data_IF_705968262506
#
_entry.id   IF_705968262506
#
_cell.length_a   1.000
_cell.length_b   1.000
_cell.length_c   1.000
_cell.angle_alpha   90.00
_cell.angle_beta   90.00
_cell.angle_gamma   90.00
#
_symmetry.space_group_name_H-M   'P 1'
#
loop_
_entity.id
_entity.type
_entity.pdbx_description
1 polymer ?
#
# COMPACT_ATOMS: atom_id res chain seq x y z
N UNK A 1 50.50 -29.83 -15.23
CA UNK A 1 49.42 -29.07 -15.94
C UNK A 1 47.91 -28.99 -14.97
N UNK A 2 47.75 -27.97 -14.12
CA UNK A 2 47.19 -27.39 -12.87
C UNK A 2 45.57 -27.29 -14.00
N UNK A 3 44.59 -27.88 -13.04
CA UNK A 3 42.70 -27.99 -14.33
C UNK A 3 42.67 -27.05 -12.62
N UNK A 4 42.00 -25.59 -13.44
CA UNK A 4 40.69 -24.74 -12.35
C UNK A 4 39.39 -25.31 -12.44
N UNK A 5 38.87 -26.08 -11.74
CA UNK A 5 37.42 -26.62 -12.12
C UNK A 5 37.11 -24.80 -11.37
N UNK A 6 36.39 -24.50 -12.41
CA UNK A 6 35.58 -23.37 -12.07
C UNK A 6 34.08 -23.45 -11.82
N UNK A 7 33.33 -23.82 -10.53
CA UNK A 7 32.22 -24.51 -10.01
C UNK A 7 31.37 -23.02 -10.86
N UNK A 8 30.50 -22.74 -11.18
CA UNK A 8 29.72 -21.88 -12.07
C UNK A 8 28.77 -21.71 -10.69
N UNK A 9 28.02 -21.52 -9.37
CA UNK A 9 26.90 -21.84 -8.50
C UNK A 9 26.30 -21.12 -9.12
N UNK A 10 25.34 -21.01 -10.06
CA UNK A 10 23.90 -20.55 -10.52
C UNK A 10 23.34 -19.36 -9.55
N UNK A 11 23.47 -18.82 -8.81
CA UNK A 11 22.45 -17.94 -7.91
C UNK A 11 20.68 -18.55 -7.99
N UNK A 12 20.24 -19.16 -7.73
CA UNK A 12 18.84 -19.58 -7.83
C UNK A 12 18.54 -17.92 -6.84
N UNK A 13 17.80 -17.36 -8.76
CA UNK A 13 16.88 -16.01 -8.16
C UNK A 13 15.98 -16.60 -7.18
N UNK A 14 15.25 -16.09 -6.53
CA UNK A 14 13.98 -16.10 -5.32
C UNK A 14 13.17 -16.12 -6.22
N UNK A 15 11.90 -16.87 -5.72
CA UNK A 15 10.97 -17.06 -6.72
C UNK A 15 10.16 -16.16 -6.20
N UNK A 16 9.49 -15.45 -7.27
CA UNK A 16 8.34 -14.41 -7.18
C UNK A 16 7.02 -14.92 -6.44
N UNK A 17 6.47 -14.23 -5.51
CA UNK A 17 5.21 -14.80 -4.60
C UNK A 17 4.35 -14.54 -5.75
N UNK A 18 3.53 -16.14 -5.16
CA UNK A 18 1.99 -16.50 -6.52
C UNK A 18 0.92 -15.60 -5.70
N UNK A 19 1.06 -15.30 -4.01
CA UNK A 19 0.26 -14.50 -3.75
C UNK A 19 0.62 -13.81 -2.25
N UNK A 20 0.05 -13.05 -1.85
CA UNK A 20 -0.02 -12.40 -0.30
C UNK A 20 -0.72 -12.17 0.64
N UNK A 21 -0.51 -12.08 1.94
CA UNK A 21 -1.25 -12.05 2.68
C UNK A 21 -1.40 -10.60 3.13
N UNK A 22 -2.30 -9.97 3.81
CA UNK A 22 -2.54 -8.96 4.19
C UNK A 22 -3.72 -9.24 5.53
N UNK A 23 -3.61 -9.53 6.46
CA UNK A 23 -4.23 -10.09 7.39
C UNK A 23 -5.57 -8.59 7.88
N UNK A 24 -6.80 -9.10 7.66
CA UNK A 24 -7.59 -8.09 8.40
C UNK A 24 -8.27 -8.36 9.47
N UNK A 25 -8.63 -6.97 10.73
CA UNK A 25 -9.30 -7.38 11.86
C UNK A 25 -10.64 -6.05 11.83
N UNK A 26 -11.90 -6.79 12.44
CA UNK A 26 -13.24 -5.73 12.68
C UNK A 26 -12.22 -5.08 13.80
N UNK A 27 -12.43 -3.56 14.02
CA UNK A 27 -12.43 -2.91 14.89
C UNK A 27 -13.86 -3.22 15.32
N UNK A 28 -13.57 -3.46 17.24
CA UNK A 28 -15.05 -3.86 17.47
C UNK A 28 -15.77 -2.28 17.81
N UNK A 29 -15.31 -1.12 18.18
CA UNK A 29 -15.71 0.46 18.59
C UNK A 29 -16.46 1.07 17.37
N UNK A 30 -15.82 0.90 15.95
CA UNK A 30 -15.92 1.52 14.95
C UNK A 30 -16.67 0.36 13.70
N UNK A 31 -16.64 -0.79 13.98
CA UNK A 31 -17.16 -1.41 13.35
C UNK A 31 -16.50 -1.59 12.12
N UNK A 32 -15.38 -0.80 11.88
CA UNK A 32 -14.41 -0.57 10.43
C UNK A 32 -13.74 -2.10 10.27
N UNK A 33 -13.25 -2.10 9.31
CA UNK A 33 -12.29 -3.55 8.88
C UNK A 33 -10.87 -2.83 8.35
N UNK A 34 -9.84 -2.80 9.58
CA UNK A 34 -9.05 -2.80 9.59
C UNK A 34 -7.40 -3.68 9.33
N UNK A 35 -6.67 -3.27 8.65
CA UNK A 35 -5.03 -4.00 8.25
C UNK A 35 -3.65 -3.27 8.88
N UNK A 36 -2.82 -3.69 8.07
CA UNK A 36 -1.28 -2.81 8.86
C UNK A 36 -0.46 -3.71 7.26
N UNK A 37 -0.50 -2.23 6.81
CA UNK A 37 0.86 -2.39 5.60
C UNK A 37 2.09 -1.84 6.25
N UNK A 38 3.19 -2.45 5.94
CA UNK A 38 4.92 -1.98 6.34
C UNK A 38 4.87 -1.25 5.29
N UNK A 39 4.91 0.37 5.39
CA UNK A 39 5.96 1.24 4.31
C UNK A 39 6.91 1.83 4.71
N UNK A 40 7.63 2.38 4.04
CA UNK A 40 8.95 3.00 3.92
C UNK A 40 9.99 2.95 4.31
N UNK A 41 11.27 3.35 4.57
CA UNK A 41 12.38 2.75 4.78
C UNK A 41 12.89 3.77 6.12
N UNK A 42 12.76 3.42 7.17
CA UNK A 42 12.70 2.32 7.66
C UNK A 42 11.23 1.97 7.37
N UNK A 43 11.55 0.43 7.59
CA UNK A 43 10.04 -0.29 7.46
C UNK A 43 8.90 0.31 8.30
N UNK A 44 7.58 0.79 8.59
CA UNK A 44 7.07 0.97 9.59
C UNK A 44 5.52 0.32 9.04
N UNK A 45 5.03 -0.45 10.28
CA UNK A 45 3.90 -0.94 10.18
C UNK A 45 2.32 0.56 10.02
N UNK A 46 2.12 0.49 9.02
CA UNK A 46 0.91 1.75 9.57
C UNK A 46 -0.69 1.04 9.39
N UNK A 47 -1.53 1.07 10.35
CA UNK A 47 -2.91 0.58 10.45
C UNK A 47 -3.52 1.53 9.49
N UNK A 48 -4.10 0.69 8.74
CA UNK A 48 -5.30 0.93 7.62
C UNK A 48 -6.71 1.02 7.38
N UNK A 49 -7.42 1.13 7.17
CA UNK A 49 -8.79 1.41 7.09
C UNK A 49 -9.07 0.34 5.38
N UNK A 50 -9.86 -0.42 5.77
CA UNK A 50 -9.90 -1.47 4.62
C UNK A 50 -10.92 -0.90 3.30
N UNK A 51 -10.90 0.07 2.56
CA UNK A 51 -11.51 0.22 1.60
C UNK A 51 -11.67 -0.35 0.26
N UNK A 52 -12.64 -1.52 0.23
CA UNK A 52 -13.01 -2.46 -1.17
C UNK A 52 -13.44 -1.49 -2.24
N UNK A 53 -14.02 -0.85 -2.51
CA UNK A 53 -14.48 0.92 -3.96
C UNK A 53 -13.10 1.58 -3.55
N UNK A 54 -12.40 1.50 -2.77
CA UNK A 54 -11.19 2.58 -2.85
C UNK A 54 -10.33 2.83 -3.89
N UNK A 55 -10.18 3.46 -5.00
CA UNK A 55 -9.38 3.58 -5.82
C UNK A 55 -7.73 3.69 -5.52
N UNK A 56 -7.23 4.50 -4.60
CA UNK A 56 -6.03 4.18 -4.24
C UNK A 56 -5.92 4.10 -3.22
N UNK A 57 -4.23 3.27 -2.29
CA UNK A 57 -4.52 3.52 -0.60
C UNK A 57 -3.84 5.01 -0.39
N UNK A 58 -4.56 5.25 0.12
CA UNK A 58 -3.82 7.08 1.13
C UNK A 58 -3.94 6.88 2.46
N UNK A 59 -2.55 7.84 3.01
CA UNK A 59 -2.24 7.85 3.87
C UNK A 59 -2.17 8.74 4.64
N UNK A 60 -2.34 9.22 6.15
CA UNK A 60 -1.72 10.88 6.42
C UNK A 60 -0.52 10.96 6.62
N UNK A 61 0.27 11.68 5.65
CA UNK A 61 1.66 12.34 5.44
C UNK A 61 2.07 13.73 6.91
N UNK A 62 0.78 14.54 7.06
CA UNK A 62 0.64 15.60 7.55
C UNK A 62 1.92 15.75 9.11
N UNK A 63 1.86 14.31 9.81
CA UNK A 63 2.81 14.48 10.93
C UNK A 63 3.76 13.25 11.22
N UNK A 64 5.06 12.97 11.05
CA UNK A 64 5.81 12.30 11.55
C UNK A 64 6.35 10.85 10.36
N UNK A 65 5.59 11.39 9.05
CA UNK A 65 5.92 10.53 8.05
C UNK A 65 7.87 10.75 7.64
N UNK A 66 8.93 9.81 7.77
CA UNK A 66 9.76 9.87 7.31
C UNK A 66 9.98 8.76 6.57
N UNK A 67 10.84 8.54 5.71
CA UNK A 67 11.31 7.46 4.84
C UNK A 67 12.12 7.89 3.87
N UNK A 68 13.26 7.13 3.81
CA UNK A 68 14.54 7.41 2.61
C UNK A 68 14.16 7.31 1.58
N UNK A 69 13.35 6.11 1.11
CA UNK A 69 12.54 5.74 -0.40
C UNK A 69 11.31 6.37 -0.50
N UNK A 70 10.85 7.77 0.13
CA UNK A 70 10.07 8.47 -0.40
C UNK A 70 10.31 9.00 -1.64
N UNK A 71 9.07 9.43 -2.30
CA UNK A 71 9.59 10.02 -3.66
C UNK A 71 7.89 10.61 -4.14
N UNK A 72 8.22 12.22 -4.39
CA UNK A 72 6.63 12.48 -4.37
C UNK A 72 6.17 12.58 -5.93
N UNK A 73 4.99 12.43 -6.59
CA UNK A 73 4.90 12.29 -7.70
C UNK A 73 4.87 13.52 -8.54
N UNK A 74 5.87 13.75 -9.03
CA UNK A 74 6.54 15.22 -10.27
C UNK A 74 5.16 15.68 -11.27
N UNK A 75 4.87 16.33 -11.28
CA UNK A 75 4.09 16.94 -12.33
C UNK A 75 4.24 15.84 -13.61
N UNK A 76 3.43 15.76 -14.42
CA UNK A 76 3.37 14.83 -15.66
C UNK A 76 4.54 13.94 -16.40
N UNK A 77 4.88 13.38 -14.85
CA UNK A 77 5.79 12.11 -14.69
C UNK A 77 4.31 10.97 -14.58
N UNK A 78 5.01 9.63 -15.33
CA UNK A 78 3.90 8.44 -15.76
C UNK A 78 3.63 8.03 -14.32
N UNK A 79 3.34 8.31 -13.18
CA UNK A 79 2.54 7.57 -12.13
C UNK A 79 1.65 8.92 -11.61
N UNK A 80 1.56 9.75 -12.38
CA UNK A 80 1.14 11.02 -12.56
C UNK A 80 -0.43 10.59 -13.15
N UNK A 81 0.01 10.35 -14.51
CA UNK A 81 -0.91 9.83 -15.62
C UNK A 81 -1.37 8.58 -15.29
N UNK A 82 -0.61 7.80 -14.76
CA UNK A 82 -1.14 6.44 -14.10
C UNK A 82 -2.65 6.21 -13.47
N UNK A 83 -2.15 7.25 -12.12
CA UNK A 83 -3.51 7.83 -11.00
C UNK A 83 -4.35 8.61 -11.47
N UNK A 84 -4.77 8.95 -13.18
CA UNK A 84 -5.55 9.91 -13.07
C UNK A 84 -5.40 11.51 -12.60
N UNK A 85 -3.87 11.76 -12.16
CA UNK A 85 -4.31 13.45 -11.47
C UNK A 85 -4.94 13.80 -11.43
N UNK A 86 -5.57 15.22 -10.84
CA UNK A 86 -6.64 15.85 -10.90
C UNK A 86 -6.19 17.60 -10.95
N UNK A 87 -4.53 17.69 -11.29
CA UNK A 87 -4.08 18.73 -11.57
C UNK A 87 -2.45 18.56 -10.76
N UNK A 88 -2.06 19.82 -10.93
CA UNK A 88 -0.49 19.84 -10.56
C UNK A 88 -0.31 21.45 -9.91
N UNK A 89 0.34 21.17 -8.54
CA UNK A 89 0.57 22.75 -8.14
C UNK A 89 1.67 22.23 -7.18
N UNK A 90 2.29 23.52 -6.69
CA UNK A 90 3.25 23.76 -5.55
C UNK A 90 2.65 24.01 -4.24
N UNK A 91 3.12 23.12 -3.12
CA UNK A 91 3.30 23.30 -1.76
C UNK A 91 4.02 24.61 -1.50
N UNK A 92 3.41 25.29 -0.04
CA UNK A 92 3.71 26.69 -0.02
C UNK A 92 4.22 26.42 1.57
N UNK A 93 4.18 25.50 1.94
CA UNK A 93 4.42 25.16 3.26
C UNK A 93 5.84 24.57 3.48
N UNK A 94 6.73 23.93 4.61
CA UNK A 94 7.86 23.83 4.59
C UNK A 94 7.72 22.49 4.61
N UNK A 95 9.10 21.90 3.74
CA UNK A 95 9.06 21.13 2.97
C UNK A 95 8.96 19.58 3.78
N UNK A 96 7.99 18.88 3.09
CA UNK A 96 7.99 17.31 3.44
C UNK A 96 7.54 16.60 2.90
N UNK A 97 7.35 15.09 3.72
CA UNK A 97 6.21 14.23 2.77
C UNK A 97 4.64 14.76 2.99
N UNK A 98 4.15 14.63 1.82
CA UNK A 98 3.11 15.26 1.58
C UNK A 98 2.99 16.86 0.64
N UNK A 99 3.98 17.32 1.27
CA UNK A 99 4.21 19.05 0.73
C UNK A 99 5.75 19.53 0.11
N UNK A 100 6.15 18.74 -1.17
CA UNK A 100 7.19 19.49 -1.92
C UNK A 100 7.01 20.34 -2.73
N UNK A 101 7.89 21.52 -2.24
CA UNK A 101 8.14 22.62 -2.71
C UNK A 101 9.07 23.21 -4.37
N UNK A 102 10.23 22.62 -3.84
CA UNK A 102 11.13 22.40 -5.06
C UNK A 102 10.41 22.82 -6.65
N UNK A 103 9.74 21.71 -6.67
CA UNK A 103 9.05 20.96 -8.09
C UNK A 103 7.46 21.11 -7.75
N UNK A 104 6.66 21.28 -8.82
CA UNK A 104 5.43 21.05 -8.86
C UNK A 104 4.65 19.33 -9.09
N UNK A 105 4.26 18.94 -8.04
CA UNK A 105 3.75 17.69 -7.77
C UNK A 105 2.48 17.88 -8.41
N UNK A 106 2.21 16.30 -8.49
CA UNK A 106 0.41 16.31 -9.32
C UNK A 106 -0.21 16.00 -7.73
N UNK A 107 -1.37 16.31 -7.92
CA UNK A 107 -2.34 15.92 -6.36
C UNK A 107 -3.27 14.64 -7.17
N UNK A 108 -4.37 14.64 -5.98
CA UNK A 108 -5.24 13.33 -6.00
C UNK A 108 -6.08 13.95 -5.32
N UNK A 109 -7.31 13.48 -5.30
CA UNK A 109 -8.31 13.76 -4.36
C UNK A 109 -8.89 12.57 -3.22
N UNK A 110 -8.23 12.07 -2.33
CA UNK A 110 -8.65 10.80 -1.48
C UNK A 110 -9.99 11.28 -1.04
N UNK A 111 -10.47 10.11 -0.74
CA UNK A 111 -11.60 10.39 0.22
C UNK A 111 -12.12 9.37 1.12
N UNK A 112 -12.22 9.72 2.65
CA UNK A 112 -12.59 8.92 3.75
C UNK A 112 -14.09 8.69 3.26
N UNK A 113 -14.26 7.54 2.86
CA UNK A 113 -15.85 6.52 2.38
C UNK A 113 -16.44 6.13 3.88
N UNK A 114 -15.69 6.51 5.17
CA UNK A 114 -16.38 6.67 6.02
C UNK A 114 -17.35 7.94 6.39
N UNK A 115 -17.32 8.94 6.12
CA UNK A 115 -17.57 10.06 6.32
C UNK A 115 -18.06 10.96 5.16
N UNK A 116 -17.37 10.50 3.99
CA UNK A 116 -17.98 11.34 2.63
C UNK A 116 -16.59 12.48 2.49
N UNK A 117 -15.94 12.49 3.69
CA UNK A 117 -15.12 13.85 3.57
C UNK A 117 -13.79 13.61 2.20
N UNK A 118 -13.91 14.41 1.69
CA UNK A 118 -12.55 14.50 0.31
C UNK A 118 -11.47 15.80 0.65
N UNK A 119 -10.53 15.63 0.57
CA UNK A 119 -9.25 16.53 0.91
C UNK A 119 -8.26 16.69 -0.10
N UNK A 120 -7.79 17.04 -0.41
CA UNK A 120 -6.44 17.09 -0.81
C UNK A 120 -5.12 16.20 -0.45
N UNK A 121 -4.31 15.72 -1.37
CA UNK A 121 -3.44 14.67 -0.99
C UNK A 121 -2.67 15.01 -2.62
N UNK A 122 -0.86 14.77 -2.15
CA UNK A 122 0.16 14.72 -2.89
C UNK A 122 0.28 12.89 -3.59
N UNK A 123 0.04 12.69 -4.74
CA UNK A 123 0.60 11.54 -4.95
C UNK A 123 2.38 11.75 -4.24
N UNK A 124 2.29 10.23 -3.94
CA UNK A 124 3.49 9.60 -3.62
C UNK A 124 3.86 8.00 -3.73
N UNK A 125 5.07 8.37 -3.75
CA UNK A 125 5.90 6.87 -4.20
C UNK A 125 6.30 6.35 -3.21
N UNK A 126 6.39 4.93 -2.25
CA UNK A 126 7.59 4.59 -1.40
C UNK A 126 7.65 3.02 -1.31
N UNK A 127 8.07 2.12 -0.55
CA UNK A 127 8.34 0.88 -0.71
C UNK A 127 7.12 -0.03 0.41
N UNK A 128 6.39 -0.67 -0.15
CA UNK A 128 5.68 -1.83 1.04
C UNK A 128 6.35 -3.06 1.03
N UNK A 129 6.22 -3.95 2.07
CA UNK A 129 6.57 -5.33 2.06
C UNK A 129 5.01 -5.87 2.51
N UNK A 130 4.91 -7.47 1.87
CA UNK A 130 3.65 -7.93 2.08
C UNK A 130 4.59 -9.76 2.95
N UNK A 131 3.69 -9.80 3.54
CA UNK A 131 4.58 -11.46 3.82
C UNK A 131 3.64 -12.20 2.27
N UNK A 132 4.31 -13.13 1.87
CA UNK A 132 4.24 -14.10 0.76
C UNK A 132 3.19 -15.12 1.21
N UNK A 133 2.53 -15.85 0.27
CA UNK A 133 1.90 -17.66 1.14
C UNK A 133 2.08 -18.20 0.07
N UNK A 134 1.92 -19.81 0.39
CA UNK A 134 1.97 -20.89 -0.74
C UNK A 134 0.45 -20.94 -0.62
N UNK A 135 -0.69 -20.86 -0.09
CA UNK A 135 -2.26 -20.60 0.29
C UNK A 135 -2.30 -21.40 1.90
N UNK A 136 -1.53 -22.18 2.19
CA UNK A 136 -1.33 -23.01 3.78
C UNK A 136 -0.80 -21.94 5.08
N UNK A 137 0.75 -21.41 4.62
CA UNK A 137 1.15 -21.08 5.46
C UNK A 137 2.07 -19.20 4.83
N UNK A 138 2.22 -18.41 6.24
CA UNK A 138 2.95 -16.98 5.84
C UNK A 138 4.84 -17.58 4.88
N UNK A 139 4.77 -17.07 4.44
CA UNK A 139 6.12 -17.41 3.81
C UNK A 139 7.03 -15.87 4.08
N UNK A 140 8.15 -15.47 3.41
CA UNK A 140 9.05 -14.62 3.49
C UNK A 140 8.15 -13.05 3.31
N UNK A 141 8.86 -12.10 3.89
CA UNK A 141 8.24 -10.89 3.22
C UNK A 141 8.85 -10.12 2.06
N UNK A 142 7.92 -9.61 1.15
CA UNK A 142 8.59 -9.46 -0.49
C UNK A 142 8.21 -7.62 -0.21
N UNK A 143 8.78 -7.24 -0.72
CA UNK A 143 8.74 -5.54 -0.93
C UNK A 143 8.64 -4.88 -2.53
N UNK A 144 7.38 -4.22 -2.42
CA UNK A 144 7.38 -3.55 -3.71
C UNK A 144 7.90 -2.28 -3.81
N UNK A 145 8.71 -1.89 -4.58
CA UNK A 145 9.13 -0.65 -4.88
C UNK A 145 8.70 0.76 -5.62
N UNK A 146 8.47 1.89 -5.15
CA UNK A 146 7.74 2.78 -5.72
C UNK A 146 6.62 2.23 -6.32
N UNK A 147 5.64 2.05 -5.20
CA UNK A 147 4.25 1.77 -4.23
C UNK A 147 3.40 2.87 -4.55
N UNK A 148 2.73 3.61 -5.76
CA UNK A 148 2.29 5.03 -5.59
C UNK A 148 0.68 4.53 -4.53
N UNK A 149 0.64 5.95 -3.83
CA UNK A 149 -0.53 6.39 -2.85
C UNK A 149 -0.60 7.50 -2.65
N UNK A 150 -1.40 8.03 -2.49
CA UNK A 150 -1.24 9.47 -1.82
C UNK A 150 -1.79 10.22 -0.59
N UNK A 151 -0.46 10.89 -0.08
CA UNK A 151 0.05 11.58 0.81
C UNK A 151 -1.36 12.28 1.54
N UNK A 152 -1.63 11.68 2.09
CA UNK A 152 -3.44 12.99 2.68
C UNK A 152 -3.03 14.23 3.66
N UNK A 153 -4.06 15.15 4.33
CA UNK A 153 -4.01 15.61 5.19
C UNK A 153 -4.22 14.61 6.87
N UNK A 154 -4.11 15.16 7.92
CA UNK A 154 -4.79 14.55 8.95
C UNK A 154 -6.60 15.10 9.21
N UNK A 155 -6.82 15.43 8.41
CA UNK A 155 -8.29 16.14 8.15
C UNK A 155 -8.87 15.03 7.85
N UNK A 156 -8.26 13.93 6.65
CA UNK A 156 -9.28 12.58 6.34
C UNK A 156 -9.41 12.03 7.16
N UNK A 157 -8.51 11.73 8.30
CA UNK A 157 -8.89 10.70 9.54
C UNK A 157 -9.61 10.60 10.75
N UNK A 158 -10.78 11.42 10.44
CA UNK A 158 -12.07 11.67 10.91
C UNK A 158 -12.51 10.43 11.01
N UNK A 159 -12.98 9.91 12.74
CA UNK A 159 -14.11 9.00 12.79
C UNK A 159 -13.40 7.49 12.26
N UNK A 160 -12.17 7.30 12.29
CA UNK A 160 -11.44 6.11 12.34
C UNK A 160 -11.16 5.36 13.14
N UNK A 161 -10.94 4.04 13.05
CA UNK A 161 -10.49 3.20 14.32
C UNK A 161 -9.34 3.66 14.95
N UNK A 162 -9.14 3.26 16.11
CA UNK A 162 -7.86 4.16 16.87
C UNK A 162 -6.46 3.92 16.28
N UNK A 163 -6.23 4.79 15.83
CA UNK A 163 -4.95 4.54 15.49
C UNK A 163 -5.04 4.31 13.97
N UNK A 164 -5.40 3.97 13.04
CA UNK A 164 -5.27 4.01 11.85
C UNK A 164 -5.23 5.59 11.65
N UNK A 165 -4.00 5.52 10.09
CA UNK A 165 -3.54 6.64 9.30
C UNK A 165 -4.34 6.36 7.90
N UNK A 166 -5.01 5.59 7.38
CA UNK A 166 -5.45 5.89 6.08
C UNK A 166 -6.38 4.67 5.87
N UNK A 167 -6.55 4.90 4.17
CA UNK A 167 -7.39 4.13 3.65
C UNK A 167 -6.59 3.26 2.93
N UNK A 168 -6.93 1.53 2.83
CA UNK A 168 -5.85 0.78 1.72
C UNK A 168 -7.12 0.40 0.62
N UNK A 169 -7.16 1.18 -0.54
CA UNK A 169 -7.85 0.86 -1.25
C UNK A 169 -8.02 -0.21 -2.27
N UNK A 170 -8.67 -1.02 -1.96
CA UNK A 170 -8.68 -2.74 -2.71
C UNK A 170 -9.22 -2.33 -4.49
N UNK A 171 -10.07 -1.06 -4.56
CA UNK A 171 -11.22 -0.42 -6.18
C UNK A 171 -10.07 -1.37 -7.05
N UNK A 172 -10.81 -1.76 -8.18
CA UNK A 172 -10.12 -1.96 -9.63
C UNK A 172 -10.02 -0.55 -10.29
N UNK A 173 -8.50 -0.42 -9.99
CA UNK A 173 -7.72 1.11 -10.58
C UNK A 173 -6.71 0.85 -11.00
N UNK A 174 -6.04 1.80 -12.13
CA UNK A 174 -4.66 1.44 -12.02
C UNK A 174 -3.63 1.46 -11.10
N UNK A 175 -4.06 1.99 -9.88
CA UNK A 175 -3.22 2.75 -8.89
C UNK A 175 -3.83 1.99 -7.62
N UNK A 176 -4.62 1.19 -7.58
CA UNK A 176 -5.41 0.21 -6.69
C UNK A 176 -4.26 -0.65 -6.02
N UNK A 177 -4.47 -0.74 -4.89
CA UNK A 177 -3.68 -2.16 -4.49
C UNK A 177 -3.41 -3.63 -5.46
N UNK A 178 -4.50 -4.30 -5.54
CA UNK A 178 -4.22 -5.20 -6.02
C UNK A 178 -3.70 -5.32 -7.94
N UNK A 179 -3.97 -4.11 -8.04
CA UNK A 179 -3.38 -3.94 -9.35
C UNK A 179 -1.79 -3.76 -10.06
N UNK A 180 -1.43 -2.90 -8.27
CA UNK A 180 0.13 -2.99 -8.10
C UNK A 180 0.84 -3.96 -7.86
N UNK A 181 0.28 -4.79 -7.04
CA UNK A 181 0.87 -5.82 -6.63
C UNK A 181 1.06 -7.12 -7.96
N UNK A 182 -0.38 -7.06 -8.53
CA UNK A 182 -0.27 -7.96 -10.11
C UNK A 182 1.13 -7.58 -10.82
N UNK A 183 0.96 -6.07 -10.87
CA UNK A 183 2.09 -5.86 -12.08
C UNK A 183 3.43 -5.58 -11.26
N UNK A 184 3.64 -5.55 -10.32
CA UNK A 184 5.33 -6.25 -9.26
C UNK A 184 5.69 -7.85 -9.51
N UNK A 185 4.58 -8.68 -9.55
CA UNK A 185 4.65 -9.77 -9.19
C UNK A 185 4.70 -10.44 -10.77
N UNK A 186 3.81 -9.74 -11.64
CA UNK A 186 3.98 -10.33 -13.08
C UNK A 186 2.79 -12.63 -13.07
N UNK A 187 3.01 -12.70 -14.14
CA UNK A 187 1.93 -12.90 -15.02
C UNK A 187 1.27 -14.77 -14.08
N UNK A 188 2.26 -14.73 -13.05
CA UNK A 188 1.77 -15.88 -12.04
C UNK A 188 1.50 -15.34 -10.95
N UNK A 189 0.91 -14.07 -10.41
CA UNK A 189 0.38 -13.42 -9.37
C UNK A 189 -1.16 -13.34 -9.24
N UNK A 190 -1.98 -13.70 -8.40
CA UNK A 190 -3.09 -14.22 -8.87
C UNK A 190 -3.96 -12.48 -8.54
N UNK A 191 -4.62 -12.14 -9.36
CA UNK A 191 -5.39 -10.96 -9.14
C UNK A 191 -6.80 -10.76 -8.64
N UNK A 192 -6.95 -12.27 -8.08
CA UNK A 192 -8.17 -12.29 -7.16
C UNK A 192 -7.74 -12.18 -5.52
N UNK A 193 -8.57 -11.04 -4.83
CA UNK A 193 -8.30 -11.19 -3.84
C UNK A 193 -9.59 -11.88 -2.98
N UNK A 194 -8.59 -12.96 -2.13
CA UNK A 194 -9.86 -13.62 -1.24
C UNK A 194 -9.86 -13.47 0.27
N UNK A 195 -11.26 -13.20 0.70
CA UNK A 195 -10.83 -13.01 2.16
C UNK A 195 -11.29 -13.69 2.78
N UNK A 196 -10.42 -14.07 3.65
CA UNK A 196 -10.46 -15.00 5.01
C UNK A 196 -10.90 -14.36 6.29
N UNK A 197 -12.47 -14.54 6.30
CA UNK A 197 -13.12 -13.94 7.60
C UNK A 197 -13.08 -15.31 8.40
N UNK A 198 -11.99 -15.03 9.76
CA UNK A 198 -11.99 -16.08 10.43
C UNK A 198 -12.87 -15.93 11.63
N UNK A 199 -13.98 -16.65 11.62
CA UNK A 199 -14.99 -16.11 12.24
C UNK A 199 -14.43 -17.37 13.88
N UNK A 200 -14.47 -16.58 14.88
CA UNK A 200 -14.17 -16.95 16.40
C UNK A 200 -15.84 -17.06 16.75
N UNK A 201 -16.13 -18.43 16.28
CA UNK A 201 -17.34 -19.06 17.33
C UNK A 201 -16.20 -20.49 18.29
N UNK A 202 -16.85 -19.89 19.39
CA UNK A 202 -16.42 -20.91 20.90
C UNK A 202 -15.19 -22.43 19.89
N UNK A 203 -14.06 -21.22 20.35
CA UNK A 203 -12.64 -23.03 19.90
C UNK A 203 -12.78 -23.14 18.57
N UNK A 204 -13.25 -22.82 17.57
CA UNK A 204 -13.10 -23.21 16.27
C UNK A 204 -12.33 -22.11 14.93
N UNK A 205 -11.77 -22.26 14.33
CA UNK A 205 -11.90 -21.84 13.24
C UNK A 205 -12.35 -21.88 12.22
N UNK A 206 -13.16 -21.50 11.73
CA UNK A 206 -14.29 -21.22 9.88
C UNK A 206 -13.26 -20.68 8.98
N UNK A 207 -13.32 -21.14 8.48
CA UNK A 207 -12.57 -20.74 7.13
C UNK A 207 -13.68 -20.76 5.63
N UNK A 208 -14.42 -19.65 5.46
CA UNK A 208 -15.34 -18.97 4.55
C UNK A 208 -14.45 -18.77 2.81
N UNK A 209 -14.44 -19.23 2.28
CA UNK A 209 -13.40 -18.85 1.35
C UNK A 209 -15.12 -18.19 0.08
N UNK A 210 -14.85 -16.89 -0.45
CA UNK A 210 -15.85 -16.45 -1.64
C UNK A 210 -14.98 -15.44 -2.27
#
# INVERSE_FOLDING_TARGET
>A
MLVLVSICQAQKSASKPKALLLPVSKDPSTVQYITRLNIGTPSVPKTLVVDLGGRYTWIDCAKGYKSSTYKPGICGSAPCSLADSDGCNKCLSAPKPGCTTKNSTCHLNPENTVTGHVDFGELAMDKISLQSTDGSKPGPLNSVRDFIFSCATDMLIIDFARGAKGMLGLGRNPVGLPTQLASAFGRGFSQEIRYLLAFKTENKWCHLFR
#
